data_IF_174583584717
#
_entry.id   IF_174583584717
#
_cell.length_a   1.000
_cell.length_b   1.000
_cell.length_c   1.000
_cell.angle_alpha   90.00
_cell.angle_beta   90.00
_cell.angle_gamma   90.00
#
_symmetry.space_group_name_H-M   'P 1'
#
loop_
_entity.id
_entity.type
_entity.pdbx_description
1 polymer ?
#
# COMPACT_ATOMS: atom_id res chain seq x y z
N UNK A 1 -21.74 -22.07 13.73
CA UNK A 1 -20.18 -21.56 13.66
C UNK A 1 -19.56 -20.64 12.75
N UNK A 2 -19.49 -21.32 11.79
CA UNK A 2 -19.12 -21.11 10.43
C UNK A 2 -18.99 -19.15 10.10
N UNK A 3 -20.16 -18.71 10.30
CA UNK A 3 -20.69 -17.52 9.83
C UNK A 3 -19.58 -16.11 10.79
N UNK A 4 -19.42 -16.68 12.43
CA UNK A 4 -18.99 -16.19 12.86
C UNK A 4 -17.13 -15.76 12.87
N UNK A 5 -16.41 -16.99 12.68
CA UNK A 5 -15.17 -17.68 12.09
C UNK A 5 -15.05 -16.03 10.60
N UNK A 6 -15.78 -16.06 9.43
CA UNK A 6 -15.99 -15.57 8.53
C UNK A 6 -15.98 -14.19 9.00
N UNK A 7 -17.28 -13.62 9.36
CA UNK A 7 -16.91 -12.17 10.19
C UNK A 7 -16.13 -12.24 10.81
N UNK A 8 -15.46 -12.37 11.41
CA UNK A 8 -14.24 -12.12 11.95
C UNK A 8 -12.82 -12.20 11.35
N UNK A 9 -13.00 -12.81 10.35
CA UNK A 9 -11.62 -13.12 9.22
C UNK A 9 -11.86 -11.73 8.39
N UNK A 10 -12.99 -11.63 8.01
CA UNK A 10 -13.37 -10.15 7.24
C UNK A 10 -13.05 -9.07 8.02
N UNK A 11 -13.64 -8.69 9.10
CA UNK A 11 -13.13 -7.85 10.14
C UNK A 11 -11.49 -7.80 10.50
N UNK A 12 -11.01 -8.67 10.64
CA UNK A 12 -9.54 -8.42 10.84
C UNK A 12 -8.49 -8.33 9.70
N UNK A 13 -9.22 -8.95 8.38
CA UNK A 13 -8.05 -8.51 7.10
C UNK A 13 -8.75 -7.38 6.04
N UNK A 14 -9.78 -6.95 6.20
CA UNK A 14 -10.03 -5.79 5.66
C UNK A 14 -10.35 -4.71 6.20
N UNK A 15 -10.19 -4.70 7.43
CA UNK A 15 -9.86 -3.44 7.89
C UNK A 15 -8.81 -2.76 7.99
N UNK A 16 -8.98 -1.32 7.58
CA UNK A 16 -8.22 0.02 7.11
C UNK A 16 -7.66 -0.43 6.05
N UNK A 17 -8.17 -1.86 5.07
CA UNK A 17 -7.78 -1.65 3.30
C UNK A 17 -7.62 -0.87 3.06
N UNK A 18 -9.12 0.47 2.92
CA UNK A 18 -9.33 1.26 1.95
C UNK A 18 -8.33 2.65 2.72
N UNK A 19 -7.64 3.14 3.44
CA UNK A 19 -7.02 3.69 4.04
C UNK A 19 -5.29 3.58 3.45
N UNK A 20 -5.18 1.50 3.65
CA UNK A 20 -3.67 1.82 3.37
C UNK A 20 -3.88 1.91 2.04
N UNK A 21 -4.63 1.51 1.20
CA UNK A 21 -5.12 1.94 -0.62
C UNK A 21 -4.93 3.65 -0.89
N UNK A 22 -5.42 4.21 0.08
CA UNK A 22 -5.31 6.18 -0.45
C UNK A 22 -3.98 6.25 0.34
N UNK A 23 -3.24 5.50 1.14
CA UNK A 23 -2.64 6.09 1.35
C UNK A 23 -0.70 5.80 0.21
N UNK A 24 -1.41 4.44 -0.25
CA UNK A 24 -0.09 3.69 -0.82
C UNK A 24 -0.32 5.18 -2.18
N UNK A 25 -1.75 5.12 -2.82
CA UNK A 25 -1.96 6.41 -4.17
C UNK A 25 -0.97 7.18 -3.87
N UNK A 26 -1.06 7.63 -2.66
CA UNK A 26 -0.25 9.23 -2.27
C UNK A 26 1.21 9.05 -2.30
N UNK A 27 1.72 8.30 -2.06
CA UNK A 27 2.99 7.89 -2.12
C UNK A 27 3.76 7.66 -3.29
N UNK A 28 2.89 6.56 -3.75
CA UNK A 28 3.05 6.80 -5.88
C UNK A 28 2.89 7.93 -6.48
N UNK A 29 2.16 8.62 -6.45
CA UNK A 29 1.99 9.75 -7.11
C UNK A 29 2.97 10.43 -6.75
N UNK A 30 3.28 10.76 -5.67
CA UNK A 30 4.27 11.77 -5.29
C UNK A 30 6.14 10.95 -5.88
N UNK A 31 6.12 9.68 -5.58
CA UNK A 31 7.13 8.53 -6.61
C UNK A 31 7.00 9.16 -8.01
N UNK A 32 5.78 8.83 -8.76
CA UNK A 32 5.44 8.99 -10.18
C UNK A 32 6.21 10.90 -10.71
N UNK A 33 5.67 11.41 -10.09
CA UNK A 33 6.17 12.78 -10.39
C UNK A 33 7.14 12.93 -10.46
N UNK A 34 7.97 12.72 -9.53
CA UNK A 34 9.52 12.64 -9.23
C UNK A 34 10.06 12.15 -10.26
N UNK A 35 10.17 11.05 -10.76
CA UNK A 35 10.29 9.95 -11.68
C UNK A 35 10.35 10.62 -12.86
N UNK A 36 9.27 11.53 -13.22
CA UNK A 36 9.01 12.27 -14.08
C UNK A 36 9.88 13.83 -14.64
N UNK A 37 10.51 14.28 -13.28
CA UNK A 37 11.22 15.10 -12.92
C UNK A 37 12.70 15.07 -13.32
N UNK A 38 12.96 13.36 -12.71
CA UNK A 38 14.50 13.57 -12.98
C UNK A 38 15.03 11.71 -12.45
N UNK A 39 15.93 11.67 -12.63
CA UNK A 39 15.91 10.00 -12.24
C UNK A 39 15.67 10.21 -10.30
N UNK A 40 14.93 9.27 -9.75
CA UNK A 40 15.24 8.83 -8.47
C UNK A 40 16.03 8.95 -8.08
N UNK A 41 15.84 9.38 -6.38
CA UNK A 41 17.32 8.90 -5.67
C UNK A 41 16.81 7.83 -4.57
N UNK A 42 18.02 7.18 -4.44
CA UNK A 42 18.39 6.21 -3.63
C UNK A 42 17.35 5.52 -2.29
N UNK A 43 16.84 6.53 -1.56
CA UNK A 43 16.06 6.77 -0.57
C UNK A 43 14.84 6.41 -1.15
N UNK A 44 14.30 6.93 -2.38
CA UNK A 44 13.25 7.17 -3.22
C UNK A 44 12.56 5.87 -3.48
N UNK A 45 13.63 4.81 -3.90
CA UNK A 45 13.81 3.63 -4.79
C UNK A 45 13.39 2.79 -3.77
N UNK A 46 14.19 3.16 -2.14
CA UNK A 46 13.69 2.39 -1.41
C UNK A 46 12.41 2.35 -0.60
N UNK A 47 11.50 3.28 -0.98
CA UNK A 47 10.40 4.13 -0.74
C UNK A 47 9.56 3.18 -1.87
N UNK A 48 9.66 3.17 -2.51
CA UNK A 48 9.13 2.41 -3.92
C UNK A 48 9.04 0.77 -3.67
N UNK A 49 10.01 0.39 -3.28
CA UNK A 49 10.40 -1.41 -3.13
C UNK A 49 9.12 -1.70 -1.76
N UNK A 50 9.23 -0.48 -0.70
CA UNK A 50 8.48 -0.97 0.52
C UNK A 50 7.11 -0.66 0.38
N UNK A 51 6.75 0.40 -0.76
CA UNK A 51 4.86 0.79 -1.41
C UNK A 51 4.83 -0.64 -1.92
N UNK A 52 5.92 -1.38 -3.10
CA UNK A 52 5.59 -2.30 -3.75
C UNK A 52 4.74 -3.57 -3.09
N UNK A 53 5.85 -4.02 -2.06
CA UNK A 53 5.78 -4.89 -1.02
C UNK A 53 4.38 -4.57 0.16
N UNK A 54 4.31 -3.41 0.13
CA UNK A 54 2.90 -3.09 1.47
C UNK A 54 1.70 -3.69 -0.01
N UNK A 55 1.69 -3.42 -1.52
CA UNK A 55 0.82 -4.25 -2.20
C UNK A 55 0.34 -5.87 -2.12
N UNK A 56 2.15 -6.33 -2.35
CA UNK A 56 1.59 -7.60 -2.46
C UNK A 56 1.25 -8.20 -1.05
N UNK A 57 1.16 -7.12 -0.05
CA UNK A 57 0.99 -7.68 1.40
C UNK A 57 -1.01 -7.41 1.48
N UNK A 58 -1.61 -6.41 0.78
CA UNK A 58 -2.54 -6.13 0.79
C UNK A 58 -3.81 -7.97 0.30
#
# INVERSE_FOLDING_TARGET
>A
MIKGALKYWHSAHTKNLPSRIESLKVRFSALDQKGEEGDLLEVELVDMYGATSDIHSL
#
